data_IF_146301029425
#
_entry.id   IF_146301029425
#
_cell.length_a   1.000
_cell.length_b   1.000
_cell.length_c   1.000
_cell.angle_alpha   90.00
_cell.angle_beta   90.00
_cell.angle_gamma   90.00
#
_symmetry.space_group_name_H-M   'P 1'
#
loop_
_entity.id
_entity.type
_entity.pdbx_description
1 polymer ?
#
# COMPACT_ATOMS: atom_id res chain seq x y z
N UNK A 1 2.05 6.75 -3.24
CA UNK A 1 2.68 6.94 -2.31
C UNK A 1 3.86 8.15 -1.74
N UNK A 2 4.67 7.57 -2.30
CA UNK A 2 5.90 8.59 -2.06
C UNK A 2 5.79 10.10 -2.91
N UNK A 3 5.03 10.22 -4.13
CA UNK A 3 4.87 11.40 -5.20
C UNK A 3 4.20 12.10 -3.43
N UNK A 4 3.01 11.52 -3.12
CA UNK A 4 1.95 12.10 -2.63
C UNK A 4 2.23 12.37 -0.93
N UNK A 5 3.46 12.06 -0.13
CA UNK A 5 4.19 12.45 0.82
C UNK A 5 5.21 13.61 0.23
N UNK A 6 5.54 13.60 -0.57
CA UNK A 6 6.91 14.36 -1.32
C UNK A 6 6.35 16.02 -1.55
N UNK A 7 4.99 15.69 -1.88
CA UNK A 7 4.19 16.81 -2.26
C UNK A 7 3.15 17.96 -1.14
N UNK A 8 3.24 16.95 -0.25
CA UNK A 8 2.36 17.05 1.08
C UNK A 8 3.43 17.66 2.02
N UNK A 9 4.64 17.05 1.85
CA UNK A 9 5.89 17.57 2.85
C UNK A 9 6.17 19.11 2.31
N UNK A 10 6.06 19.11 0.80
CA UNK A 10 6.60 20.25 0.11
C UNK A 10 5.47 21.40 0.78
N UNK A 11 4.03 21.20 0.47
CA UNK A 11 3.12 22.19 1.34
C UNK A 11 3.27 23.04 2.63
N UNK A 12 3.69 21.48 3.29
CA UNK A 12 3.84 22.01 4.39
C UNK A 12 5.45 23.18 4.89
N UNK A 13 6.12 22.44 4.34
CA UNK A 13 7.13 23.20 4.44
C UNK A 13 7.60 25.01 3.62
N UNK A 14 6.13 25.09 2.83
CA UNK A 14 6.10 26.37 2.28
C UNK A 14 4.47 27.21 2.94
N UNK A 15 4.56 26.72 3.89
CA UNK A 15 3.67 27.20 5.45
C UNK A 15 2.18 27.24 4.76
N UNK A 16 1.61 26.37 3.37
CA UNK A 16 0.58 25.97 3.44
C UNK A 16 -0.73 25.38 4.29
N UNK A 17 0.13 24.77 5.02
CA UNK A 17 -0.92 24.48 6.42
C UNK A 17 -0.46 22.83 6.14
N UNK A 18 -1.15 22.39 7.15
CA UNK A 18 -1.00 20.46 7.33
C UNK A 18 -1.79 19.71 6.56
N UNK A 19 -1.51 18.81 5.87
CA UNK A 19 -2.39 17.54 4.78
C UNK A 19 -2.22 16.54 5.53
N UNK A 20 -3.70 16.19 5.80
CA UNK A 20 -3.85 14.68 5.86
C UNK A 20 -3.76 13.82 4.35
N UNK A 21 -3.02 12.95 5.08
CA UNK A 21 -3.14 11.50 3.93
C UNK A 21 -3.79 9.77 4.26
N UNK A 22 -4.94 9.64 3.77
CA UNK A 22 -5.40 8.14 4.02
C UNK A 22 -4.49 7.35 3.29
N UNK A 23 -4.05 6.76 3.35
CA UNK A 23 -3.48 5.73 2.61
C UNK A 23 -4.18 3.92 2.78
N UNK A 24 -5.02 4.00 1.25
CA UNK A 24 -6.00 3.06 1.24
C UNK A 24 -5.18 2.06 1.57
N UNK A 25 -5.40 0.81 1.75
CA UNK A 25 -4.80 -0.74 2.22
C UNK A 25 -5.58 -1.49 2.72
N UNK A 26 -4.67 -3.04 2.45
CA UNK A 26 -5.24 -4.21 3.16
C UNK A 26 -4.10 -5.00 4.25
N UNK A 27 -4.70 -5.20 5.38
CA UNK A 27 -4.08 -5.95 6.16
C UNK A 27 -3.69 -7.31 5.95
N UNK A 28 -3.26 -7.38 5.30
CA UNK A 28 -2.66 -9.27 4.79
C UNK A 28 -2.38 -9.85 5.72
N UNK A 29 -2.97 -11.24 6.06
CA UNK A 29 -2.85 -11.55 7.34
C UNK A 29 -3.35 -11.53 8.39
N UNK A 30 -2.98 -12.06 9.71
CA UNK A 30 -3.57 -11.79 10.75
C UNK A 30 -3.62 -10.65 11.61
N UNK A 31 -4.39 -9.90 12.30
CA UNK A 31 -4.00 -8.98 13.27
C UNK A 31 -2.85 -9.29 14.27
N UNK A 32 -3.19 -10.22 15.12
CA UNK A 32 -1.60 -11.12 15.64
C UNK A 32 -1.79 -12.18 15.67
N UNK A 33 -0.70 -13.36 16.28
CA UNK A 33 -0.52 -14.08 16.06
C UNK A 33 -1.90 -15.23 17.02
N UNK A 34 -2.54 -14.17 17.91
CA UNK A 34 -3.62 -15.44 18.20
C UNK A 34 -4.73 -14.81 17.94
N UNK A 35 -4.84 -13.83 16.43
CA UNK A 35 -6.00 -13.91 15.47
C UNK A 35 -6.27 -14.90 14.74
N UNK A 36 -8.45 -14.61 14.80
CA UNK A 36 -8.03 -15.84 13.65
C UNK A 36 -9.20 -15.02 12.54
N UNK A 37 -8.83 -14.60 11.59
CA UNK A 37 -9.37 -13.97 10.12
C UNK A 37 -10.32 -14.42 9.79
N UNK A 38 -10.67 -15.70 9.56
CA UNK A 38 -11.34 -16.72 9.09
C UNK A 38 -12.70 -16.35 10.03
N UNK A 39 -13.13 -15.77 10.60
CA UNK A 39 -14.22 -15.57 11.38
C UNK A 39 -15.06 -14.31 11.16
N UNK A 40 -14.29 -13.16 10.50
CA UNK A 40 -15.22 -11.79 10.21
C UNK A 40 -14.45 -11.61 8.57
N UNK A 41 -13.76 -11.69 8.11
CA UNK A 41 -13.27 -11.56 6.47
C UNK A 41 -13.62 -12.70 5.77
N UNK A 42 -13.55 -13.25 4.48
CA UNK A 42 -13.87 -13.98 3.99
C UNK A 42 -12.80 -13.79 3.00
N UNK A 43 -12.53 -15.08 2.18
CA UNK A 43 -11.25 -15.26 1.23
C UNK A 43 -11.26 -14.27 -0.15
N UNK A 44 -12.63 -14.28 -0.50
CA UNK A 44 -12.64 -13.73 -2.03
C UNK A 44 -12.37 -12.31 -2.09
N UNK A 45 -12.60 -11.54 -0.50
CA UNK A 45 -12.18 -10.34 0.12
C UNK A 45 -10.56 -10.07 -0.03
N UNK A 46 -10.09 -10.94 0.43
CA UNK A 46 -8.73 -11.21 0.19
C UNK A 46 -7.85 -11.35 -0.83
N UNK A 47 -8.82 -12.20 -1.74
CA UNK A 47 -8.05 -12.48 -2.91
C UNK A 47 -8.03 -10.76 -3.93
N UNK A 48 -9.02 -10.12 -3.51
CA UNK A 48 -9.45 -9.04 -4.28
C UNK A 48 -8.37 -8.08 -3.98
N UNK A 49 -7.88 -8.25 -2.76
CA UNK A 49 -6.61 -7.31 -2.53
C UNK A 49 -5.45 -7.90 -2.51
N UNK A 50 -4.98 -9.17 -3.20
CA UNK A 50 -3.80 -9.90 -3.84
C UNK A 50 -3.45 -9.28 -5.08
N UNK A 51 -4.64 -8.93 -5.77
CA UNK A 51 -4.05 -8.53 -7.28
C UNK A 51 -3.48 -6.95 -6.85
N UNK A 52 -3.59 -6.43 -5.56
CA UNK A 52 -3.22 -5.02 -5.46
C UNK A 52 -2.16 -5.04 -4.70
N UNK A 53 -1.43 -6.21 -4.47
CA UNK A 53 -0.21 -6.37 -4.05
C UNK A 53 0.92 -5.34 -3.99
N UNK A 54 1.65 -4.50 -3.23
CA UNK A 54 2.50 -3.36 -3.55
C UNK A 54 3.89 -4.03 -4.39
N UNK A 55 4.42 -5.09 -3.56
CA UNK A 55 5.16 -5.43 -3.96
C UNK A 55 5.38 -6.09 -5.99
N UNK A 56 4.55 -6.95 -5.90
CA UNK A 56 3.77 -7.33 -7.23
C UNK A 56 3.88 -6.10 -8.45
N UNK A 57 2.88 -5.27 -8.11
CA UNK A 57 2.78 -4.24 -8.92
C UNK A 57 4.54 -3.27 -8.92
N UNK A 58 4.98 -2.99 -8.10
CA UNK A 58 6.33 -1.97 -8.15
C UNK A 58 7.28 -3.12 -8.77
N UNK A 59 7.79 -5.18 -9.09
CA UNK A 59 8.35 -5.54 -9.41
C UNK A 59 8.10 -5.43 -10.73
N UNK A 60 7.23 -5.68 -10.86
CA UNK A 60 6.34 -5.80 -12.77
C UNK A 60 7.32 -4.52 -13.52
N UNK A 61 6.37 -3.71 -12.76
CA UNK A 61 6.92 -1.58 -12.92
C UNK A 61 8.79 -1.89 -13.34
N UNK A 62 9.42 -2.35 -12.53
CA UNK A 62 10.37 -2.39 -12.48
C UNK A 62 11.48 -3.61 -13.26
N UNK A 63 11.25 -4.27 -13.51
CA UNK A 63 11.20 -5.72 -14.40
C UNK A 63 10.57 -4.61 -16.21
N UNK A 64 9.80 -3.88 -16.53
CA UNK A 64 9.33 -2.83 -17.22
C UNK A 64 10.27 -2.11 -17.48
N UNK A 65 11.03 -1.46 -16.96
CA UNK A 65 11.89 -0.27 -16.80
C UNK A 65 13.44 -0.65 -17.23
N UNK A 66 13.52 -2.11 -17.17
CA UNK A 66 14.72 -2.56 -16.73
C UNK A 66 15.54 -2.38 -16.03
N UNK A 67 15.07 -2.28 -14.73
CA UNK A 67 15.64 -1.35 -13.20
C UNK A 67 15.84 -2.78 -12.50
N UNK A 68 15.09 -3.90 -12.77
CA UNK A 68 15.11 -5.02 -11.84
C UNK A 68 15.07 -6.65 -12.66
N UNK A 69 15.58 -7.52 -12.61
CA UNK A 69 15.88 -9.00 -13.23
C UNK A 69 15.34 -9.79 -12.15
N UNK A 70 14.69 -11.33 -12.66
CA UNK A 70 13.99 -12.09 -12.11
C UNK A 70 14.95 -12.66 -11.04
#
# INVERSE_FOLDING_TARGET
MYKAIEESVKVCKEGEGPVLIEAVTYRKGAHTTSDDPTKYRTKEEEESWECKDPLKRLKTYLIDKKLWSD
#
